data_IF_213935584538
#
_entry.id   IF_213935584538
#
_cell.length_a   1.000
_cell.length_b   1.000
_cell.length_c   1.000
_cell.angle_alpha   90.00
_cell.angle_beta   90.00
_cell.angle_gamma   90.00
#
_symmetry.space_group_name_H-M   'P 1'
#
loop_
_entity.id
_entity.type
_entity.pdbx_description
1 polymer ?
#
# COMPACT_ATOMS: atom_id res chain seq x y z
N UNK A 1 7.96 -8.85 -27.64
CA UNK A 1 8.11 -8.70 -26.44
C UNK A 1 7.60 -9.53 -25.33
N UNK A 2 8.34 -9.60 -24.31
CA UNK A 2 7.45 -10.12 -23.25
C UNK A 2 6.61 -9.29 -22.58
N UNK A 3 5.04 -9.14 -22.83
CA UNK A 3 4.39 -7.60 -22.16
C UNK A 3 4.18 -8.01 -20.65
N UNK A 4 4.77 -8.63 -20.00
CA UNK A 4 5.10 -8.29 -18.63
C UNK A 4 6.66 -7.38 -18.42
N UNK A 5 7.10 -6.94 -19.02
CA UNK A 5 7.92 -6.43 -19.41
C UNK A 5 7.73 -5.22 -19.04
N UNK A 6 7.03 -3.79 -19.78
CA UNK A 6 6.46 -2.88 -20.01
C UNK A 6 5.35 -2.69 -18.88
N UNK A 7 4.55 -3.62 -18.98
CA UNK A 7 3.73 -3.84 -17.80
C UNK A 7 3.98 -3.41 -16.41
N UNK A 8 4.91 -4.61 -15.85
CA UNK A 8 5.60 -4.55 -14.37
C UNK A 8 6.39 -2.76 -14.42
N UNK A 9 7.12 -2.05 -15.34
CA UNK A 9 7.68 -1.24 -16.00
C UNK A 9 7.09 0.19 -15.51
N UNK A 10 5.64 0.05 -15.98
CA UNK A 10 4.67 0.85 -15.78
C UNK A 10 4.51 1.12 -14.46
N UNK A 11 3.76 -0.36 -14.20
CA UNK A 11 3.69 -0.16 -12.17
C UNK A 11 4.19 0.46 -11.64
N UNK A 12 5.42 0.10 -11.76
CA UNK A 12 6.45 0.37 -10.55
C UNK A 12 6.70 2.02 -10.73
N UNK A 13 6.86 2.60 -11.92
CA UNK A 13 6.72 4.10 -12.48
C UNK A 13 5.55 4.72 -11.65
N UNK A 14 3.94 4.20 -12.08
CA UNK A 14 2.91 4.76 -11.43
C UNK A 14 3.13 4.92 -9.95
N UNK A 15 3.58 4.16 -8.99
CA UNK A 15 3.87 3.99 -7.79
C UNK A 15 4.96 5.28 -7.05
N UNK A 16 5.80 6.00 -8.20
CA UNK A 16 6.80 7.17 -7.50
C UNK A 16 6.00 8.01 -6.90
N UNK A 17 4.83 8.63 -7.55
CA UNK A 17 4.54 10.42 -6.94
C UNK A 17 3.86 9.52 -5.92
N UNK A 18 2.78 9.05 -5.22
CA UNK A 18 1.86 8.51 -4.27
C UNK A 18 2.92 8.24 -3.05
N UNK A 19 3.79 7.13 -3.23
CA UNK A 19 4.99 6.67 -2.41
C UNK A 19 5.98 7.55 -1.91
N UNK A 20 6.26 8.72 -2.44
CA UNK A 20 6.99 9.54 -2.40
C UNK A 20 6.48 10.43 -1.25
N UNK A 21 5.21 10.61 -1.32
CA UNK A 21 4.09 11.50 -0.58
C UNK A 21 4.29 11.16 1.03
N UNK A 22 4.12 9.83 1.40
CA UNK A 22 4.25 9.28 2.76
C UNK A 22 5.84 9.70 3.03
N UNK A 23 6.73 9.93 2.01
CA UNK A 23 8.26 9.93 2.80
C UNK A 23 8.57 11.66 2.91
N UNK A 24 7.63 12.59 2.33
CA UNK A 24 8.03 13.92 2.15
C UNK A 24 6.73 14.58 2.85
N UNK A 25 5.44 14.24 2.72
CA UNK A 25 4.43 15.63 2.51
C UNK A 25 4.37 16.46 4.45
N UNK A 26 4.38 15.04 5.28
CA UNK A 26 4.08 15.66 6.44
C UNK A 26 5.60 16.43 6.78
N UNK A 27 6.53 16.71 6.65
CA UNK A 27 7.72 17.35 6.50
C UNK A 27 7.36 19.01 6.04
N UNK A 28 6.62 18.99 4.50
CA UNK A 28 6.35 20.18 3.64
C UNK A 28 4.98 20.86 3.87
N UNK A 29 4.12 20.75 5.07
CA UNK A 29 3.00 21.08 5.31
C UNK A 29 3.01 22.84 5.05
N UNK A 30 3.59 23.45 5.30
CA UNK A 30 3.97 24.94 5.01
C UNK A 30 3.97 25.23 3.49
N UNK A 31 4.44 24.07 2.80
CA UNK A 31 5.15 24.40 1.18
C UNK A 31 3.37 24.31 0.81
N UNK A 32 2.48 23.68 1.18
CA UNK A 32 1.19 23.51 0.51
C UNK A 32 0.25 24.05 1.21
N UNK A 33 0.25 24.72 2.13
CA UNK A 33 -0.48 25.80 2.95
C UNK A 33 -1.70 24.76 3.61
N UNK A 34 -1.28 22.98 4.32
CA UNK A 34 -1.79 22.36 4.88
C UNK A 34 -1.44 21.99 6.20
N UNK A 35 -2.97 21.38 6.98
CA UNK A 35 -2.70 21.37 8.60
C UNK A 35 -2.16 19.85 8.54
N UNK A 36 -1.55 19.33 9.77
CA UNK A 36 -1.60 18.15 9.70
C UNK A 36 -2.36 16.90 9.49
N UNK A 37 -3.71 17.45 10.36
CA UNK A 37 -4.80 16.70 9.71
C UNK A 37 -5.13 16.81 8.19
N UNK A 38 -5.14 17.61 7.77
CA UNK A 38 -4.96 17.86 6.48
C UNK A 38 -4.72 17.11 5.57
N UNK A 39 -2.95 17.26 5.83
CA UNK A 39 -2.48 15.39 5.69
C UNK A 39 -2.72 14.68 5.79
N UNK A 40 -3.30 13.99 6.86
CA UNK A 40 -3.83 12.69 7.35
C UNK A 40 -5.05 12.26 6.44
N UNK A 41 -6.00 13.17 5.59
CA UNK A 41 -7.21 13.45 4.76
C UNK A 41 -6.47 13.05 3.57
N UNK A 42 -5.60 13.53 3.09
CA UNK A 42 -4.85 13.37 1.91
C UNK A 42 -4.22 11.94 1.62
N UNK A 43 -3.87 11.25 2.54
CA UNK A 43 -3.44 10.16 2.94
C UNK A 43 -4.00 9.16 3.09
N UNK A 44 -5.06 9.53 3.29
CA UNK A 44 -6.50 8.20 3.35
C UNK A 44 -7.01 8.09 2.51
N UNK A 45 -7.62 9.17 1.73
CA UNK A 45 -8.98 9.41 0.76
C UNK A 45 -8.96 8.70 -0.71
N UNK A 46 -7.36 8.16 -1.03
CA UNK A 46 -7.25 7.28 -1.86
C UNK A 46 -7.50 5.68 -1.82
N UNK A 47 -7.58 5.36 -0.74
CA UNK A 47 -7.80 4.12 0.17
C UNK A 47 -9.55 3.86 0.30
N UNK A 48 -10.34 5.37 0.50
CA UNK A 48 -11.63 5.12 0.56
C UNK A 48 -12.04 4.77 -0.72
N UNK A 49 -11.62 6.00 -1.61
CA UNK A 49 -11.82 5.67 -3.22
C UNK A 49 -11.43 3.93 -3.83
N UNK A 50 -10.70 3.09 -3.11
CA UNK A 50 -10.51 1.78 -3.91
C UNK A 50 -11.24 0.73 -3.06
N UNK A 51 -11.94 0.86 -2.20
CA UNK A 51 -13.20 0.12 -1.65
C UNK A 51 -14.58 0.20 -2.53
N UNK A 52 -14.62 0.76 -3.00
CA UNK A 52 -15.74 0.79 -3.76
C UNK A 52 -15.75 0.74 -5.68
N UNK A 53 -14.12 1.55 -5.66
CA UNK A 53 -13.49 1.47 -7.06
C UNK A 53 -13.12 -0.02 -7.44
N UNK A 54 -12.23 -1.11 -6.80
CA UNK A 54 -11.69 -2.27 -6.96
C UNK A 54 -12.99 -3.05 -7.58
N UNK A 55 -14.13 -3.54 -7.31
CA UNK A 55 -14.99 -4.11 -7.71
C UNK A 55 -15.94 -3.61 -9.15
N UNK A 56 -15.69 -2.11 -9.29
CA UNK A 56 -16.47 -1.83 -9.84
C UNK A 56 -15.28 -1.49 -11.34
N UNK A 57 -14.26 -1.62 -11.17
CA UNK A 57 -12.82 -1.43 -12.16
C UNK A 57 -12.91 -2.86 -12.49
N UNK A 58 -12.95 -3.62 -11.86
CA UNK A 58 -13.35 -5.94 -12.20
C UNK A 58 -13.97 -5.81 -12.95
N UNK A 59 -15.46 -5.05 -13.02
CA UNK A 59 -16.56 -4.93 -13.97
C UNK A 59 -16.23 -4.16 -15.37
N UNK A 60 -15.40 -3.03 -15.29
CA UNK A 60 -15.73 -2.07 -16.26
C UNK A 60 -14.73 -2.31 -17.12
N UNK A 61 -13.75 -3.52 -16.94
CA UNK A 61 -12.49 -4.03 -17.24
C UNK A 61 -13.10 -5.05 -18.04
N UNK A 62 -14.13 -5.62 -18.05
CA UNK A 62 -14.91 -6.74 -18.84
C UNK A 62 -15.96 -6.45 -19.81
N UNK A 63 -16.24 -5.04 -19.32
CA UNK A 63 -17.08 -4.49 -20.74
C UNK A 63 -15.60 -3.76 -21.40
N UNK A 64 -14.96 -2.77 -21.23
CA UNK A 64 -14.29 -1.74 -22.18
C UNK A 64 -13.01 -2.38 -22.74
N UNK A 65 -12.73 -3.22 -21.96
CA UNK A 65 -10.76 -3.71 -22.17
C UNK A 65 -9.69 -3.76 -21.27
N UNK A 66 -8.82 -4.32 -20.83
CA UNK A 66 -7.79 -4.09 -19.84
C UNK A 66 -6.90 -2.94 -20.54
N UNK A 67 -6.48 -3.37 -21.44
CA UNK A 67 -5.66 -2.06 -21.58
C UNK A 67 -6.15 -0.69 -21.65
N UNK A 68 -7.02 -0.23 -22.65
CA UNK A 68 -7.74 1.22 -22.30
C UNK A 68 -7.80 1.66 -20.47
N UNK A 69 -8.56 0.73 -19.59
CA UNK A 69 -8.69 1.07 -18.30
C UNK A 69 -7.72 1.45 -17.84
N UNK A 70 -6.27 0.40 -17.94
CA UNK A 70 -4.91 0.29 -17.44
C UNK A 70 -4.17 1.87 -18.13
N UNK A 71 -4.24 2.30 -18.98
CA UNK A 71 -3.70 3.68 -19.82
C UNK A 71 -4.20 4.75 -19.20
N UNK A 72 -5.54 4.81 -18.87
CA UNK A 72 -6.32 5.82 -18.09
C UNK A 72 -5.72 5.97 -16.69
N UNK A 73 -5.58 4.69 -16.23
CA UNK A 73 -4.92 4.82 -14.70
C UNK A 73 -4.11 5.01 -14.33
N UNK A 74 -2.81 4.99 -15.64
CA UNK A 74 -2.02 5.88 -15.82
C UNK A 74 -1.54 7.11 -16.06
N UNK A 75 -2.42 7.86 -16.92
CA UNK A 75 -3.06 9.05 -16.91
C UNK A 75 -2.90 9.38 -15.83
N UNK A 76 -4.29 9.19 -15.11
CA UNK A 76 -4.64 9.86 -13.90
C UNK A 76 -3.36 9.99 -12.82
N UNK A 77 -2.91 8.59 -12.71
CA UNK A 77 -1.27 9.08 -12.29
C UNK A 77 -0.54 9.77 -12.22
N UNK A 78 0.03 10.14 -13.22
CA UNK A 78 0.68 11.53 -13.88
C UNK A 78 -0.20 12.41 -13.49
N UNK A 79 -1.31 12.83 -14.11
CA UNK A 79 -1.56 14.06 -13.71
C UNK A 79 -1.85 14.00 -11.87
N UNK A 80 -2.43 13.30 -10.89
CA UNK A 80 -2.22 13.40 -9.71
C UNK A 80 -0.63 13.29 -9.15
N UNK A 81 -0.16 13.26 -9.48
CA UNK A 81 1.71 13.42 -9.39
C UNK A 81 1.77 14.94 -9.72
N UNK A 82 1.51 15.11 -10.88
CA UNK A 82 1.71 16.97 -11.27
C UNK A 82 0.80 17.51 -10.36
N UNK A 83 -0.32 17.23 -9.78
CA UNK A 83 -0.73 18.14 -9.36
C UNK A 83 -0.48 18.79 -7.83
N UNK A 84 0.43 18.24 -7.32
CA UNK A 84 1.39 18.52 -6.01
C UNK A 84 2.37 19.06 -6.43
N UNK A 85 2.59 19.33 -7.67
CA UNK A 85 4.06 20.69 -8.54
C UNK A 85 3.42 22.04 -8.70
N UNK A 86 1.88 22.05 -9.18
CA UNK A 86 1.25 22.73 -9.62
C UNK A 86 0.38 23.46 -8.57
N UNK A 87 -0.31 22.84 -7.95
CA UNK A 87 -1.43 23.33 -7.13
C UNK A 87 -1.20 23.42 -5.76
N UNK A 88 -1.97 24.80 -4.66
CA UNK A 88 -1.72 24.24 -3.14
C UNK A 88 -3.32 24.62 -2.64
N UNK A 89 -3.05 24.09 -1.46
CA UNK A 89 -4.14 24.07 -0.53
C UNK A 89 -5.10 23.02 -0.83
N UNK A 90 -6.02 22.88 0.25
CA UNK A 90 -6.04 21.28 0.41
C UNK A 90 -7.41 20.50 -0.43
N UNK A 91 -8.03 21.63 -1.38
CA UNK A 91 -9.17 20.90 -1.82
C UNK A 91 -8.41 20.84 -2.99
N UNK A 92 -7.83 21.26 -3.97
CA UNK A 92 -7.09 20.78 -5.28
C UNK A 92 -6.11 19.44 -5.07
N UNK A 93 -5.51 19.58 -3.88
CA UNK A 93 -4.58 18.55 -3.89
C UNK A 93 -5.68 17.54 -3.26
N UNK A 94 -6.39 17.40 -2.79
CA UNK A 94 -7.99 16.36 -2.74
C UNK A 94 -8.33 15.61 -3.64
N UNK A 95 -8.75 16.70 -4.59
CA UNK A 95 -9.33 16.04 -5.80
C UNK A 95 -7.88 15.54 -6.74
N UNK A 96 -6.75 15.92 -6.68
CA UNK A 96 -5.93 14.81 -6.85
C UNK A 96 -5.44 13.58 -6.37
N UNK A 97 -5.80 13.61 -5.04
CA UNK A 97 -5.81 12.51 -4.33
C UNK A 97 -7.11 11.25 -4.61
N UNK A 98 -8.44 11.42 -4.87
CA UNK A 98 -9.10 10.61 -5.28
C UNK A 98 -9.15 10.66 -7.00
N UNK A 99 -8.20 11.28 -8.00
CA UNK A 99 -7.39 11.31 -8.89
C UNK A 99 -6.41 9.82 -9.15
N UNK A 100 -5.96 9.71 -7.61
CA UNK A 100 -4.97 8.43 -7.49
C UNK A 100 -5.67 7.53 -6.88
N UNK A 101 -6.22 7.67 -5.93
CA UNK A 101 -7.49 6.18 -6.15
C UNK A 101 -8.09 5.88 -7.23
N UNK A 102 -8.23 6.24 -8.04
CA UNK A 102 -9.29 5.20 -9.22
C UNK A 102 -7.71 5.58 -10.15
N UNK A 103 -7.40 6.00 -10.20
CA UNK A 103 -6.19 5.68 -10.78
C UNK A 103 -4.77 4.26 -10.70
N UNK A 104 -4.77 3.95 -9.28
CA UNK A 104 -4.55 2.43 -8.42
C UNK A 104 -5.40 1.48 -8.68
N UNK A 105 -6.87 1.59 -8.57
CA UNK A 105 -7.33 0.96 -8.67
C UNK A 105 -7.55 0.42 -10.43
N UNK A 106 -7.14 0.89 -10.91
CA UNK A 106 -7.54 0.84 -12.93
C UNK A 106 -5.82 0.16 -12.97
N UNK A 107 -4.86 0.42 -12.35
CA UNK A 107 -3.86 0.48 -12.43
C UNK A 107 -3.63 -1.62 -11.77
N UNK A 108 -3.42 -1.12 -10.85
CA UNK A 108 -3.51 -2.57 -9.75
C UNK A 108 -4.39 -3.91 -10.35
N UNK A 109 -5.84 -3.29 -10.32
CA UNK A 109 -6.54 -4.31 -11.29
C UNK A 109 -6.60 -5.02 -12.14
N UNK A 110 -6.31 -3.92 -13.34
CA UNK A 110 -5.75 -4.10 -14.82
C UNK A 110 -4.62 -4.74 -14.53
N UNK A 111 -3.58 -4.43 -14.10
CA UNK A 111 -2.03 -5.41 -14.02
C UNK A 111 -2.77 -6.74 -13.85
N UNK A 112 -3.09 -7.03 -12.71
CA UNK A 112 -3.80 -8.58 -12.29
C UNK A 112 -4.00 -9.30 -12.84
N UNK A 113 -5.44 -8.50 -13.84
CA UNK A 113 -6.30 -8.83 -14.60
C UNK A 113 -5.15 -9.87 -15.99
N UNK A 114 -4.39 -8.52 -16.18
CA UNK A 114 -3.36 -8.82 -17.44
C UNK A 114 -2.64 -9.91 -17.23
N UNK A 115 -1.86 -10.20 -16.27
CA UNK A 115 -0.95 -11.15 -15.86
C UNK A 115 -1.99 -12.11 -15.57
N UNK A 116 -3.53 -12.55 -15.71
CA UNK A 116 -4.26 -13.93 -14.91
C UNK A 116 -4.32 -13.97 -16.58
N UNK A 117 -4.74 -13.34 -17.22
CA UNK A 117 -5.24 -13.53 -19.01
C UNK A 117 -4.01 -14.16 -19.63
N UNK A 118 -2.59 -13.43 -19.50
CA UNK A 118 -1.59 -14.17 -19.64
C UNK A 118 -0.55 -15.49 -19.81
N UNK A 119 -1.16 -15.86 -18.40
CA UNK A 119 -0.90 -17.15 -17.99
C UNK A 119 -1.64 -18.40 -17.74
N UNK A 120 -1.00 -19.22 -17.97
CA UNK A 120 -1.51 -20.55 -17.61
C UNK A 120 -1.68 -21.14 -16.25
N UNK A 121 -2.32 -22.13 -16.18
CA UNK A 121 -2.24 -22.71 -14.51
C UNK A 121 -0.93 -22.93 -14.22
N UNK A 122 -0.33 -23.76 -15.35
CA UNK A 122 1.41 -23.77 -14.25
C UNK A 122 1.88 -23.02 -14.28
N UNK A 123 1.82 -21.57 -14.96
CA UNK A 123 2.82 -20.65 -15.10
C UNK A 123 2.18 -19.33 -13.92
N UNK A 124 0.68 -19.15 -13.71
CA UNK A 124 0.15 -18.17 -13.10
C UNK A 124 1.08 -17.68 -11.90
N UNK A 125 1.36 -18.53 -11.02
CA UNK A 125 1.90 -18.35 -9.73
C UNK A 125 3.55 -17.69 -10.03
N UNK A 126 4.20 -18.24 -10.89
CA UNK A 126 5.42 -17.42 -11.40
C UNK A 126 5.30 -15.91 -11.97
N UNK A 127 4.11 -15.73 -12.80
CA UNK A 127 4.23 -14.33 -13.45
C UNK A 127 3.10 -13.25 -12.34
N UNK A 128 2.36 -13.61 -11.80
CA UNK A 128 1.98 -13.03 -10.53
C UNK A 128 3.40 -12.85 -9.57
N UNK A 129 3.94 -13.25 -9.17
CA UNK A 129 5.19 -12.97 -8.65
C UNK A 129 6.16 -12.01 -8.94
N UNK A 130 6.31 -12.22 -10.55
CA UNK A 130 7.16 -11.29 -11.03
C UNK A 130 6.64 -9.66 -11.40
N UNK A 131 5.05 -10.18 -11.40
CA UNK A 131 4.34 -8.57 -11.40
C UNK A 131 4.15 -8.06 -9.85
N UNK A 132 4.03 -8.40 -9.32
CA UNK A 132 4.58 -8.10 -7.44
C UNK A 132 5.83 -7.86 -7.13
N UNK A 133 6.58 -8.45 -7.70
CA UNK A 133 8.16 -8.04 -7.74
C UNK A 133 8.58 -6.86 -8.29
N UNK A 134 7.79 -6.09 -9.18
CA UNK A 134 8.07 -5.03 -9.71
C UNK A 134 7.05 -3.82 -8.82
N UNK A 135 5.87 -4.14 -8.35
CA UNK A 135 5.36 -3.33 -7.01
C UNK A 135 6.24 -3.29 -5.95
N UNK A 136 7.26 -4.37 -5.74
CA UNK A 136 7.92 -4.13 -4.58
C UNK A 136 9.13 -3.10 -4.85
N UNK A 137 9.23 -3.54 -6.07
CA UNK A 137 10.73 -2.10 -6.47
C UNK A 137 10.03 -0.50 -6.59
N UNK A 138 8.59 -0.28 -6.94
CA UNK A 138 7.77 0.86 -6.86
C UNK A 138 8.42 1.02 -5.21
N UNK A 139 7.74 0.64 -4.42
CA UNK A 139 7.70 0.30 -2.61
C UNK A 139 9.34 1.46 -2.35
N UNK A 140 10.19 0.50 -3.32
CA UNK A 140 11.39 0.75 -2.15
C UNK A 140 11.91 2.13 -3.17
N UNK A 141 11.37 1.52 -3.98
CA UNK A 141 12.16 3.30 -5.07
C UNK A 141 11.71 4.67 -4.54
N UNK A 142 10.14 4.63 -4.96
CA UNK A 142 9.18 5.67 -5.05
C UNK A 142 9.51 6.37 -3.89
N UNK A 143 9.86 6.06 -1.83
CA UNK A 143 10.17 6.80 -1.51
C UNK A 143 11.58 7.50 -0.99
N UNK A 144 12.36 7.00 -1.42
CA UNK A 144 14.00 6.97 -1.07
C UNK A 144 14.36 7.75 -2.61
N UNK A 145 13.70 7.98 -3.56
CA UNK A 145 14.03 8.72 -5.24
C UNK A 145 12.82 10.31 -4.31
N UNK A 146 11.61 9.59 -3.93
CA UNK A 146 11.10 11.57 -3.47
C UNK A 146 11.85 12.14 -2.46
N UNK A 147 11.77 11.38 -1.12
CA UNK A 147 13.06 11.98 -0.02
C UNK A 147 14.34 12.76 -0.62
N UNK A 148 14.54 12.14 -1.62
CA UNK A 148 16.29 12.63 -2.61
C UNK A 148 15.88 13.76 -2.93
N UNK A 149 15.13 13.92 -4.10
CA UNK A 149 14.98 14.95 -4.56
C UNK A 149 14.13 15.92 -3.72
N UNK A 150 13.44 15.47 -2.62
CA UNK A 150 13.08 16.89 -2.37
C UNK A 150 13.87 17.81 -1.32
N UNK A 151 14.71 16.91 -0.74
CA UNK A 151 16.13 17.45 -0.11
C UNK A 151 16.57 17.97 -1.21
N UNK A 152 17.16 17.82 -2.21
CA UNK A 152 17.79 18.28 -3.68
C UNK A 152 17.32 19.41 -4.03
N UNK A 153 16.10 19.61 -4.79
CA UNK A 153 15.40 20.13 -5.34
C UNK A 153 14.29 20.92 -4.93
N UNK A 154 14.04 20.92 -4.17
CA UNK A 154 12.57 21.12 -2.89
C UNK A 154 10.98 20.47 -4.24
N UNK A 155 10.33 20.66 -2.65
CA UNK A 155 8.83 19.84 -2.99
C UNK A 155 8.52 19.92 -4.49
N UNK A 156 8.48 21.16 -5.21
CA UNK A 156 6.98 21.33 -6.23
C UNK A 156 8.12 20.75 -7.69
N UNK A 157 9.29 21.10 -7.55
CA UNK A 157 10.05 20.70 -8.96
C UNK A 157 10.22 19.39 -8.42
N UNK A 158 10.57 18.21 -7.66
CA UNK A 158 10.52 17.07 -7.33
C UNK A 158 9.27 16.28 -7.98
N UNK A 159 7.69 17.13 -7.19
CA UNK A 159 7.18 15.96 -7.99
C UNK A 159 6.63 16.37 -9.39
N UNK A 160 6.90 17.48 -9.98
CA UNK A 160 7.23 17.44 -11.41
C UNK A 160 8.19 16.69 -12.24
N UNK A 161 9.11 16.30 -11.22
CA UNK A 161 10.55 15.53 -11.89
C UNK A 161 9.50 13.60 -11.92
N UNK A 162 9.01 13.53 -10.78
CA UNK A 162 8.18 12.39 -10.50
C UNK A 162 7.39 11.74 -11.47
N UNK A 163 6.77 12.70 -11.80
CA UNK A 163 5.19 13.06 -12.80
C UNK A 163 5.79 12.88 -14.28
N UNK A 164 7.11 12.94 -14.88
CA UNK A 164 7.70 13.23 -15.49
C UNK A 164 8.12 11.11 -16.02
N UNK A 165 8.83 10.87 -14.76
CA UNK A 165 9.20 10.13 -14.72
C UNK A 165 7.61 8.78 -14.65
N UNK A 166 6.50 9.30 -14.00
CA UNK A 166 5.41 8.61 -14.41
C UNK A 166 4.87 8.51 -15.74
N UNK A 167 5.71 9.55 -16.49
CA UNK A 167 4.52 9.60 -17.49
C UNK A 167 5.67 8.58 -18.64
N UNK A 168 7.08 8.42 -18.57
CA UNK A 168 7.49 7.04 -19.04
C UNK A 168 6.34 5.67 -18.81
N UNK A 169 6.30 5.97 -17.88
CA UNK A 169 5.44 4.36 -17.48
C UNK A 169 4.08 4.44 -18.22
N UNK A 170 3.29 5.60 -18.44
CA UNK A 170 2.30 5.75 -19.19
C UNK A 170 2.85 5.69 -20.36
N UNK A 171 3.78 6.00 -21.13
CA UNK A 171 4.19 5.91 -22.64
C UNK A 171 4.51 4.97 -23.04
N UNK A 172 5.28 3.58 -21.59
CA UNK A 172 5.59 2.34 -21.97
C UNK A 172 3.94 1.09 -21.98
N UNK A 173 3.32 1.92 -21.23
CA UNK A 173 1.86 0.95 -20.97
C UNK A 173 1.02 1.69 -22.53
N UNK A 174 1.15 2.97 -23.03
CA UNK A 174 0.40 3.21 -24.44
C UNK A 174 1.21 2.40 -25.99
N UNK A 175 2.27 2.43 -25.42
CA UNK A 175 2.78 1.78 -27.12
C UNK A 175 2.74 0.17 -27.09
N UNK A 176 3.45 -0.41 -25.89
CA UNK A 176 3.70 -1.85 -25.96
C UNK A 176 2.67 -2.64 -25.27
N UNK A 177 2.04 -2.43 -23.74
CA UNK A 177 0.81 -3.15 -23.92
C UNK A 177 -0.24 -3.64 -24.88
N UNK A 178 -0.08 -5.10 -25.08
CA UNK A 178 -1.21 -5.87 -25.73
C UNK A 178 -2.65 -5.86 -25.10
N UNK A 179 -3.93 -5.34 -26.13
CA UNK A 179 -5.18 -6.07 -25.17
C UNK A 179 -5.11 -7.46 -25.10
N UNK A 180 -5.37 -7.58 -23.85
CA UNK A 180 -5.46 -8.94 -23.27
C UNK A 180 -6.56 -9.68 -22.88
N UNK A 181 -8.00 -8.39 -22.76
CA UNK A 181 -9.53 -9.21 -23.23
C UNK A 181 -9.62 -10.45 -24.15
N UNK A 182 -9.95 -11.36 -23.72
CA UNK A 182 -10.28 -12.04 -25.26
C UNK A 182 -11.53 -11.80 -26.00
N UNK A 183 -11.65 -11.25 -27.11
CA UNK A 183 -12.63 -11.31 -27.78
C UNK A 183 -14.17 -11.85 -27.92
N UNK A 184 -14.34 -12.62 -27.29
CA UNK A 184 -15.18 -13.96 -27.02
C UNK A 184 -15.95 -13.55 -25.67
N UNK A 185 -14.92 -12.89 -24.84
CA UNK A 185 -15.34 -12.83 -23.79
C UNK A 185 -16.72 -11.03 -23.59
N UNK A 186 -16.19 -10.47 -24.28
CA UNK A 186 -16.49 -8.89 -24.81
C UNK A 186 -17.80 -9.21 -24.98
N UNK A 187 -18.71 -9.79 -25.37
CA UNK A 187 -19.92 -10.35 -25.82
C UNK A 187 -21.09 -11.19 -24.90
N UNK A 188 -19.93 -11.93 -24.16
CA UNK A 188 -20.70 -12.77 -22.99
C UNK A 188 -21.52 -12.25 -21.82
N UNK A 189 -23.06 -12.63 -21.86
CA UNK A 189 -23.88 -12.56 -20.47
C UNK A 189 -23.72 -11.26 -19.45
N UNK A 190 -23.93 -9.86 -20.44
CA UNK A 190 -24.19 -8.49 -19.43
C UNK A 190 -25.23 -8.74 -18.23
N UNK A 191 -24.64 -9.37 -17.56
CA UNK A 191 -25.95 -8.96 -15.69
C UNK A 191 -25.43 -7.65 -15.56
N UNK A 192 -26.94 -6.79 -15.37
CA UNK A 192 -26.72 -5.90 -14.76
C UNK A 192 -25.50 -5.18 -13.65
N UNK A 193 -24.69 -4.27 -13.83
CA UNK A 193 -23.71 -3.70 -12.80
C UNK A 193 -24.34 -3.87 -11.46
N UNK A 194 -25.38 -3.45 -11.46
CA UNK A 194 -26.11 -3.41 -9.87
C UNK A 194 -26.25 -4.75 -9.46
N UNK A 195 -26.54 -5.73 -10.00
CA UNK A 195 -26.90 -6.57 -9.66
C UNK A 195 -25.74 -7.81 -9.67
N UNK A 196 -24.39 -7.25 -10.27
CA UNK A 196 -23.19 -8.47 -9.49
C UNK A 196 -22.67 -7.49 -8.52
N UNK A 197 -22.44 -5.88 -8.13
CA UNK A 197 -22.44 -5.06 -6.96
C UNK A 197 -23.24 -5.78 -5.90
N UNK A 198 -24.39 -6.16 -5.94
CA UNK A 198 -25.14 -6.72 -4.66
C UNK A 198 -24.92 -7.64 -4.66
N UNK A 199 -24.77 -8.97 -5.45
CA UNK A 199 -24.27 -10.31 -5.60
C UNK A 199 -22.60 -10.02 -4.55
N UNK A 200 -22.31 -9.35 -5.22
CA UNK A 200 -20.69 -9.36 -3.97
C UNK A 200 -20.58 -8.50 -2.69
N UNK A 201 -21.53 -7.85 -2.15
CA UNK A 201 -22.27 -7.66 -0.84
C UNK A 201 -22.30 -8.35 -0.41
N UNK A 202 -23.79 -8.99 -0.98
CA UNK A 202 -24.34 -10.33 0.04
C UNK A 202 -23.46 -11.43 0.27
N UNK A 203 -22.53 -11.87 -0.66
CA UNK A 203 -21.55 -12.82 -0.38
C UNK A 203 -20.56 -12.78 0.43
N UNK A 204 -20.15 -11.25 0.62
CA UNK A 204 -19.41 -10.39 1.39
C UNK A 204 -19.67 -10.75 2.63
N UNK A 205 -21.40 -9.99 3.43
CA UNK A 205 -21.32 -9.93 4.78
C UNK A 205 -21.66 -11.38 4.95
N UNK A 206 -21.72 -12.59 3.88
CA UNK A 206 -22.11 -14.40 4.81
C UNK A 206 -21.21 -14.24 4.62
N UNK A 207 -19.35 -14.70 4.28
CA UNK A 207 -18.25 -14.48 4.70
C UNK A 207 -17.75 -13.81 5.97
N UNK A 208 -18.07 -12.68 6.38
CA UNK A 208 -18.03 -12.26 7.70
C UNK A 208 -19.44 -12.56 8.65
N UNK A 209 -20.03 -13.21 8.43
CA UNK A 209 -21.08 -13.65 9.43
C UNK A 209 -20.90 -15.18 9.51
N UNK A 210 -20.81 -16.11 8.90
CA UNK A 210 -20.61 -17.68 8.36
C UNK A 210 -19.80 -18.10 9.00
N UNK A 211 -18.49 -17.52 8.90
CA UNK A 211 -17.25 -17.85 9.30
C UNK A 211 -16.00 -17.40 10.01
N UNK A 212 -16.24 -17.58 11.40
CA UNK A 212 -15.50 -16.92 12.06
C UNK A 212 -13.95 -16.65 12.24
N UNK A 213 -13.59 -17.76 11.64
CA UNK A 213 -11.71 -17.55 11.58
C UNK A 213 -11.39 -16.50 10.62
N UNK A 214 -12.47 -16.98 9.05
CA UNK A 214 -12.41 -15.70 8.24
C UNK A 214 -12.58 -14.44 8.66
N UNK A 215 -13.32 -14.08 9.28
CA UNK A 215 -13.34 -13.16 9.94
C UNK A 215 -12.25 -12.72 10.96
N UNK A 216 -11.82 -13.75 11.59
CA UNK A 216 -10.63 -13.22 12.89
C UNK A 216 -8.99 -12.61 11.42
N UNK A 217 -9.46 -13.37 10.24
CA UNK A 217 -7.70 -13.27 9.70
C UNK A 217 -8.03 -12.12 8.93
N UNK A 218 -9.43 -11.55 8.79
CA UNK A 218 -9.68 -10.03 7.52
C UNK A 218 -9.56 -8.72 9.12
N UNK A 219 -10.08 -8.91 10.14
CA UNK A 219 -10.02 -7.98 11.29
C UNK A 219 -8.21 -7.98 11.80
N UNK A 220 -7.81 -9.02 11.66
CA UNK A 220 -5.72 -9.01 11.68
C UNK A 220 -5.32 -8.26 10.35
N UNK A 221 -5.64 -8.67 9.44
CA UNK A 221 -5.39 -7.62 8.26
C UNK A 221 -5.63 -6.62 7.93
N UNK A 222 -6.91 -5.77 8.64
CA UNK A 222 -7.17 -4.13 9.26
C UNK A 222 -6.40 -3.96 10.20
N UNK A 223 -6.02 -4.60 11.28
CA UNK A 223 -4.97 -4.31 11.74
C UNK A 223 -3.95 -4.18 11.73
N UNK A 224 -3.19 -4.75 11.44
CA UNK A 224 -1.94 -5.07 10.74
C UNK A 224 -1.61 -3.28 9.52
N UNK A 225 -2.45 -3.54 8.39
CA UNK A 225 -2.40 -2.61 7.29
C UNK A 225 -2.93 -0.89 8.11
N UNK A 226 -3.67 -0.79 9.10
CA UNK A 226 -3.85 0.79 10.07
C UNK A 226 -2.43 1.10 10.74
N UNK A 227 -1.32 -0.03 11.43
CA UNK A 227 -0.36 0.47 12.43
C UNK A 227 0.66 0.19 11.10
N UNK A 228 0.89 -0.76 10.24
CA UNK A 228 1.64 -0.42 9.04
C UNK A 228 2.01 0.25 8.36
N UNK A 229 0.75 0.04 7.14
CA UNK A 229 0.56 1.25 6.19
C UNK A 229 -0.07 2.46 6.58
N UNK A 230 -0.92 2.36 7.52
CA UNK A 230 -1.40 3.50 7.72
C UNK A 230 -0.37 4.29 8.87
N UNK A 231 -0.20 4.27 10.06
CA UNK A 231 0.36 4.95 11.16
C UNK A 231 1.63 5.17 10.39
N UNK A 232 2.79 3.82 10.35
CA UNK A 232 4.18 4.26 10.24
C UNK A 232 4.44 5.12 9.13
N UNK A 233 3.93 4.85 8.10
CA UNK A 233 4.18 4.74 6.59
C UNK A 233 3.95 6.61 6.48
N UNK A 234 2.41 6.87 6.91
CA UNK A 234 2.07 8.25 7.15
C UNK A 234 2.98 8.84 8.15
N UNK A 235 3.49 8.88 9.09
CA UNK A 235 3.67 9.84 10.28
C UNK A 235 5.51 9.04 10.63
N UNK A 236 6.43 8.46 9.81
CA UNK A 236 7.85 8.61 10.07
C UNK A 236 8.77 9.31 10.03
N UNK A 237 8.37 10.47 8.87
CA UNK A 237 9.28 11.35 8.61
C UNK A 237 8.98 12.20 9.45
N UNK A 238 7.74 12.53 10.15
CA UNK A 238 7.65 13.40 10.90
C UNK A 238 8.05 13.43 12.23
N UNK A 239 8.25 11.76 12.44
CA UNK A 239 8.98 10.99 13.45
C UNK A 239 10.49 11.58 13.68
N UNK A 240 11.12 11.04 12.33
CA UNK A 240 12.50 11.60 12.16
C UNK A 240 12.80 13.01 12.24
N UNK A 241 11.83 13.99 11.17
CA UNK A 241 11.95 14.87 12.10
C UNK A 241 11.79 15.90 13.45
N UNK A 242 10.98 15.46 13.89
CA UNK A 242 10.83 15.72 15.73
C UNK A 242 11.76 15.26 16.55
N UNK A 243 12.43 13.89 16.12
CA UNK A 243 13.78 13.30 16.68
C UNK A 243 15.36 14.27 16.60
N UNK A 244 15.30 14.22 15.21
CA UNK A 244 16.71 14.31 14.35
C UNK A 244 16.72 15.66 14.13
N UNK A 245 15.83 16.28 13.38
CA UNK A 245 15.89 17.53 13.17
C UNK A 245 15.46 17.63 11.23
N UNK A 246 15.83 18.61 10.82
CA UNK A 246 15.47 19.16 9.52
C UNK A 246 16.91 18.37 8.61
N UNK A 247 18.15 18.20 9.34
CA UNK A 247 19.27 17.52 9.09
C UNK A 247 19.91 17.13 9.74
N UNK A 248 20.54 15.61 9.62
CA UNK A 248 21.72 14.75 10.37
C UNK A 248 22.65 14.76 9.70
N UNK A 249 23.96 14.66 11.03
CA UNK A 249 25.35 15.15 10.04
C UNK A 249 25.56 13.39 10.63
N UNK A 250 26.35 12.71 9.04
CA UNK A 250 27.20 11.33 9.46
C UNK A 250 28.52 11.75 9.02
N UNK A 251 29.11 12.01 9.72
CA UNK A 251 30.80 12.27 9.60
C UNK A 251 30.55 13.69 8.92
N UNK A 252 31.07 13.72 7.34
CA UNK A 252 30.72 14.70 6.54
C UNK A 252 29.76 14.98 5.74
N UNK A 253 28.83 13.89 5.79
CA UNK A 253 27.36 14.18 5.30
C UNK A 253 26.69 14.41 5.28
N UNK A 254 25.78 15.46 4.65
CA UNK A 254 24.78 15.85 5.61
C UNK A 254 23.22 15.87 4.50
N UNK A 255 22.58 14.84 5.58
CA UNK A 255 21.49 13.61 4.91
C UNK A 255 20.12 14.65 5.46
N UNK A 256 19.37 15.09 4.85
CA UNK A 256 18.08 16.23 5.11
C UNK A 256 16.84 14.86 5.53
N UNK A 257 16.06 15.23 6.33
CA UNK A 257 14.95 14.54 7.01
C UNK A 257 13.98 14.03 5.78
N UNK A 258 13.41 14.27 4.52
CA UNK A 258 12.97 13.84 3.33
C UNK A 258 13.69 12.56 3.28
N UNK A 259 14.84 12.97 2.94
CA UNK A 259 16.09 11.55 2.13
C UNK A 259 16.61 10.28 3.35
N UNK A 260 16.39 11.07 4.57
CA UNK A 260 16.49 9.86 5.31
C UNK A 260 15.31 8.91 5.86
N UNK A 261 14.45 10.22 5.81
CA UNK A 261 12.82 9.33 5.67
C UNK A 261 12.55 8.58 4.95
N UNK A 262 12.84 8.71 3.31
CA UNK A 262 12.75 7.98 2.02
C UNK A 262 13.54 6.86 2.17
N UNK A 263 14.67 6.63 2.81
CA UNK A 263 15.91 5.88 2.76
C UNK A 263 15.17 4.62 3.63
N UNK A 264 14.58 5.01 5.33
CA UNK A 264 13.74 3.82 6.10
C UNK A 264 12.88 3.81 5.33
N UNK A 265 11.91 3.96 5.11
CA UNK A 265 11.18 3.88 4.16
C UNK A 265 11.14 2.76 3.10
N UNK A 266 12.22 2.69 2.17
CA UNK A 266 12.81 2.01 1.26
C UNK A 266 13.24 0.46 1.85
N UNK A 267 14.62 0.96 2.84
CA UNK A 267 14.91 -0.17 3.52
C UNK A 267 13.57 -1.36 4.38
N UNK A 268 12.52 -0.47 4.87
CA UNK A 268 11.67 -1.59 5.46
C UNK A 268 10.94 -1.95 4.78
N UNK A 269 10.80 -1.38 3.01
CA UNK A 269 10.30 -2.33 1.67
C UNK A 269 11.11 -3.51 1.28
N UNK A 270 12.10 -3.51 1.19
CA UNK A 270 13.53 -4.18 0.85
C UNK A 270 13.13 -5.36 2.13
N UNK A 271 12.96 -4.83 2.78
CA UNK A 271 13.71 -5.98 4.61
C UNK A 271 12.14 -6.95 3.92
N UNK A 272 11.14 -5.92 4.29
CA UNK A 272 9.42 -6.82 4.31
C UNK A 272 9.58 -7.43 2.95
N UNK A 273 9.80 -7.41 1.43
CA UNK A 273 9.62 -8.13 0.68
C UNK A 273 11.17 -9.15 0.58
N UNK A 274 12.20 -9.44 1.39
CA UNK A 274 12.69 -10.56 1.66
C UNK A 274 12.64 -11.30 2.62
N UNK A 275 11.92 -10.82 3.95
CA UNK A 275 11.49 -11.60 5.21
C UNK A 275 10.10 -12.32 4.95
N UNK A 276 9.60 -11.74 4.10
CA UNK A 276 7.79 -12.64 3.43
C UNK A 276 7.93 -14.15 2.57
N UNK A 277 9.00 -14.45 2.05
CA UNK A 277 9.53 -15.46 1.70
C UNK A 277 9.56 -16.61 2.53
N UNK A 278 10.59 -15.99 3.22
CA UNK A 278 11.38 -16.97 4.24
C UNK A 278 9.94 -17.07 5.43
N UNK A 279 9.24 -16.34 5.96
CA UNK A 279 8.23 -16.48 7.25
C UNK A 279 7.05 -17.48 6.62
N UNK A 280 6.99 -17.54 4.70
CA UNK A 280 5.62 -18.38 4.00
C UNK A 280 6.15 -20.10 4.25
N UNK A 281 8.14 -20.13 4.18
CA UNK A 281 8.45 -21.60 4.14
C UNK A 281 8.31 -21.96 6.07
N UNK A 282 8.58 -20.90 6.88
CA UNK A 282 8.87 -21.28 8.03
C UNK A 282 7.45 -21.69 8.17
N UNK A 283 6.44 -20.60 8.00
CA UNK A 283 4.65 -21.44 7.99
C UNK A 283 4.39 -22.46 7.82
N UNK A 284 4.73 -22.87 6.25
CA UNK A 284 4.29 -23.94 5.89
C UNK A 284 4.99 -25.07 6.05
N UNK A 285 6.14 -25.41 7.03
CA UNK A 285 6.98 -26.28 6.67
C UNK A 285 7.13 -26.29 8.44
N UNK A 286 7.76 -25.14 9.53
CA UNK A 286 7.88 -25.89 10.73
C UNK A 286 6.97 -25.50 11.82
N UNK A 287 6.05 -24.42 11.73
CA UNK A 287 5.25 -23.85 12.53
C UNK A 287 3.88 -23.96 11.98
N UNK A 288 2.92 -23.53 13.21
CA UNK A 288 1.42 -23.45 12.95
C UNK A 288 1.44 -21.68 12.82
N UNK A 289 0.77 -21.59 11.96
CA UNK A 289 0.09 -20.51 10.92
C UNK A 289 -0.14 -19.18 11.95
N UNK A 290 -1.12 -19.65 12.98
CA UNK A 290 -1.28 -18.54 14.07
C UNK A 290 -0.44 -18.17 15.22
N UNK A 291 0.52 -19.33 15.46
CA UNK A 291 2.02 -18.76 15.98
C UNK A 291 2.73 -17.67 15.19
N UNK A 292 2.57 -18.31 13.49
CA UNK A 292 3.64 -17.56 12.83
C UNK A 292 3.01 -15.92 12.99
N UNK A 293 2.02 -15.85 13.06
CA UNK A 293 1.24 -14.73 13.04
C UNK A 293 1.44 -14.18 14.21
N UNK A 294 1.14 -14.65 15.22
CA UNK A 294 1.58 -14.32 16.72
C UNK A 294 2.81 -13.73 16.78
N UNK A 295 4.41 -14.24 16.54
CA UNK A 295 5.18 -13.80 16.49
C UNK A 295 5.29 -12.38 15.62
N UNK A 296 5.23 -12.31 14.42
CA UNK A 296 4.66 -11.24 13.67
C UNK A 296 4.00 -9.73 14.57
N UNK A 297 2.96 -10.18 14.91
CA UNK A 297 2.20 -9.22 16.17
C UNK A 297 3.02 -8.98 17.03
N UNK A 298 4.06 -9.99 17.73
CA UNK A 298 4.61 -9.32 18.70
C UNK A 298 5.80 -8.60 18.50
N UNK A 299 6.47 -9.04 16.88
CA UNK A 299 7.68 -8.26 16.67
C UNK A 299 7.25 -6.63 16.08
N UNK A 300 6.32 -6.80 15.51
CA UNK A 300 5.78 -5.80 15.62
C UNK A 300 5.16 -4.30 16.82
N UNK A 301 4.60 -5.33 17.63
CA UNK A 301 4.18 -4.24 18.77
C UNK A 301 6.04 -3.89 19.70
N UNK A 302 6.78 -5.09 19.37
CA UNK A 302 8.26 -4.50 20.07
C UNK A 302 8.67 -3.03 19.14
N UNK A 303 8.24 -3.54 17.68
CA UNK A 303 8.89 -1.97 16.74
C UNK A 303 7.96 -0.46 17.59
N UNK A 304 6.66 -0.86 17.42
CA UNK A 304 6.35 0.55 17.59
C UNK A 304 6.59 0.75 19.09
N UNK A 305 6.59 0.10 20.10
CA UNK A 305 7.33 0.73 21.22
C UNK A 305 8.76 1.28 21.23
N UNK A 306 9.60 0.53 20.46
CA UNK A 306 10.64 1.22 19.92
C UNK A 306 10.64 2.48 18.98
N UNK A 307 9.71 2.81 18.23
CA UNK A 307 8.99 3.89 17.31
C UNK A 307 9.08 4.94 18.19
N UNK A 308 8.08 4.59 19.66
CA UNK A 308 7.40 5.41 20.88
C UNK A 308 7.86 5.77 21.74
N UNK A 309 9.13 5.19 22.37
CA UNK A 309 10.06 5.08 23.40
C UNK A 309 11.95 5.57 23.05
N UNK A 310 11.36 4.94 22.49
CA UNK A 310 13.59 5.03 21.40
C UNK A 310 13.94 6.44 21.13
N UNK A 311 15.19 6.63 21.69
CA UNK A 311 15.86 8.20 21.12
C UNK A 311 16.74 7.72 20.22
N UNK A 312 17.18 8.61 19.18
CA UNK A 312 18.39 8.65 18.23
C UNK A 312 18.28 8.09 17.23
N UNK A 313 19.14 7.93 16.36
CA UNK A 313 18.98 6.97 14.71
C UNK A 313 19.09 5.56 15.03
N UNK A 314 19.76 4.82 15.99
CA UNK A 314 19.94 3.28 16.03
C UNK A 314 18.73 2.73 17.05
N UNK A 315 18.13 3.17 17.59
CA UNK A 315 16.83 3.08 18.37
C UNK A 315 15.99 2.82 16.91
N UNK A 316 15.60 3.77 16.64
CA UNK A 316 14.54 4.19 15.14
C UNK A 316 15.09 3.17 14.24
N UNK A 317 15.85 3.11 13.89
CA UNK A 317 16.62 1.61 12.83
C UNK A 317 16.08 0.47 13.44
N UNK A 318 16.66 0.23 14.39
CA UNK A 318 15.95 -1.24 14.67
C UNK A 318 14.50 -0.83 15.22
N UNK A 319 14.08 -0.29 15.19
CA UNK A 319 12.40 -0.24 15.19
C UNK A 319 12.05 -0.60 13.91
N UNK A 320 12.47 0.03 13.25
CA UNK A 320 11.93 -0.13 11.42
C UNK A 320 12.29 -1.30 10.97
N UNK A 321 13.83 -1.65 11.49
CA UNK A 321 14.15 -3.09 11.03
C UNK A 321 13.06 -3.80 11.37
N UNK A 322 12.84 -3.90 12.55
CA UNK A 322 11.51 -4.88 13.66
C UNK A 322 10.25 -4.60 12.89
N UNK A 323 9.93 -3.94 12.55
CA UNK A 323 8.63 -3.40 11.77
C UNK A 323 8.51 -3.80 10.72
N UNK A 324 10.15 -3.92 9.77
CA UNK A 324 10.38 -4.28 8.33
C UNK A 324 9.79 -5.86 8.00
N UNK A 325 10.31 -6.81 9.00
CA UNK A 325 10.73 -7.86 9.02
C UNK A 325 9.29 -8.80 9.64
N UNK A 326 8.31 -7.93 10.87
CA UNK A 326 7.29 -8.16 11.61
C UNK A 326 5.99 -8.39 9.64
N UNK A 327 6.07 -6.97 9.16
CA UNK A 327 5.16 -6.87 8.11
C UNK A 327 5.57 -7.59 6.79
N UNK A 328 6.78 -8.15 6.54
CA UNK A 328 7.09 -9.01 5.72
C UNK A 328 6.10 -10.31 5.93
N UNK A 329 6.42 -10.74 7.33
CA UNK A 329 5.96 -12.18 7.95
C UNK A 329 4.70 -11.84 7.96
N UNK A 330 3.69 -10.81 8.09
CA UNK A 330 2.25 -10.65 8.14
C UNK A 330 1.80 -10.56 7.05
N UNK A 331 2.46 -9.75 6.26
CA UNK A 331 1.83 -10.28 4.70
C UNK A 331 1.83 -11.47 3.48
N UNK A 332 2.79 -12.70 4.57
CA UNK A 332 2.24 -13.65 3.79
C UNK A 332 2.07 -14.92 4.48
N UNK A 333 1.90 -14.59 5.94
CA UNK A 333 1.14 -15.90 6.81
C UNK A 333 -0.41 -15.58 7.16
N UNK A 334 -0.82 -14.01 6.52
CA UNK A 334 -2.45 -13.85 6.83
C UNK A 334 -2.83 -14.19 5.59
N UNK A 335 -2.79 -13.90 4.37
CA UNK A 335 -3.34 -14.41 3.40
C UNK A 335 -3.22 -15.91 2.81
N UNK A 336 -2.15 -16.19 3.88
CA UNK A 336 -2.18 -18.35 3.77
C UNK A 336 -2.76 -18.48 4.70
N UNK A 337 -3.14 -17.94 6.00
CA UNK A 337 -4.04 -18.27 7.02
C UNK A 337 -6.04 -18.27 6.27
N UNK A 338 -5.81 -17.39 5.41
CA UNK A 338 -7.05 -16.39 5.07
C UNK A 338 -7.46 -17.96 3.96
N UNK A 339 -6.35 -18.17 3.23
CA UNK A 339 -6.27 -19.44 2.11
C UNK A 339 -7.20 -20.19 2.72
N UNK A 340 -6.55 -20.93 3.76
CA UNK A 340 -6.75 -22.20 4.94
C UNK A 340 -8.29 -22.22 5.69
N UNK A 341 -8.94 -21.01 5.29
CA UNK A 341 -10.20 -21.08 6.33
C UNK A 341 -11.03 -20.86 5.51
N UNK A 342 -10.91 -20.21 4.33
CA UNK A 342 -12.00 -19.64 3.47
C UNK A 342 -12.64 -20.95 2.35
N UNK A 343 -13.97 -21.42 2.12
CA UNK A 343 -14.36 -22.11 1.50
C UNK A 343 -13.37 -22.39 0.15
N UNK A 344 -13.50 -23.19 -0.59
CA UNK A 344 -12.97 -23.31 -2.03
C UNK A 344 -13.46 -23.20 -3.10
N UNK A 345 -15.26 -22.86 -3.08
CA UNK A 345 -16.07 -22.05 -3.80
C UNK A 345 -16.15 -20.77 -3.24
N UNK A 346 -15.55 -20.17 -2.66
CA UNK A 346 -15.57 -18.49 -2.63
C UNK A 346 -14.26 -17.87 -2.18
N UNK A 347 -12.97 -18.74 -2.47
CA UNK A 347 -11.59 -17.97 -2.14
C UNK A 347 -11.61 -16.75 -2.46
N UNK A 348 -12.34 -16.37 -4.24
CA UNK A 348 -12.08 -15.43 -4.73
C UNK A 348 -12.61 -14.15 -3.76
N UNK A 349 -13.82 -14.43 -3.88
CA UNK A 349 -14.62 -13.56 -2.92
C UNK A 349 -13.96 -13.32 -1.65
N UNK A 350 -13.44 -14.22 -0.63
CA UNK A 350 -12.88 -13.90 0.73
C UNK A 350 -11.82 -12.86 0.44
N UNK A 351 -10.92 -13.33 -0.46
CA UNK A 351 -9.45 -12.35 -0.99
C UNK A 351 -10.19 -10.70 -1.03
N UNK A 352 -11.29 -10.59 -1.83
CA UNK A 352 -11.79 -9.35 -2.61
C UNK A 352 -12.29 -8.40 -0.88
N UNK A 353 -12.77 -9.05 -0.55
CA UNK A 353 -13.34 -8.73 1.36
C UNK A 353 -12.21 -8.49 1.85
N UNK A 354 -11.24 -9.35 2.11
CA UNK A 354 -9.95 -9.27 2.61
C UNK A 354 -8.98 -7.86 2.17
N UNK A 355 -9.24 -7.87 1.14
CA UNK A 355 -8.29 -6.21 0.36
C UNK A 355 -8.78 -5.57 0.71
N UNK A 356 -10.37 -5.73 0.80
CA UNK A 356 -11.61 -4.31 1.28
C UNK A 356 -11.05 -4.10 2.87
N UNK A 357 -10.92 -4.96 3.68
CA UNK A 357 -10.78 -5.07 5.23
C UNK A 357 -8.97 -4.19 5.18
N UNK A 358 -8.24 -4.39 4.16
CA UNK A 358 -6.89 -4.03 4.17
C UNK A 358 -6.58 -2.26 3.79
N UNK A 359 -7.76 -2.11 2.78
CA UNK A 359 -8.04 -0.23 2.46
C UNK A 359 -8.31 0.40 3.68
N UNK A 360 -9.56 -0.46 4.22
CA UNK A 360 -10.32 0.15 5.51
C UNK A 360 -9.43 0.50 6.68
N UNK A 361 -8.27 -0.26 6.86
CA UNK A 361 -7.41 0.52 8.43
C UNK A 361 -6.24 0.64 7.49
N UNK A 362 -5.40 0.64 6.31
CA UNK A 362 -4.99 2.03 5.88
C UNK A 362 -5.35 3.17 5.71
N UNK A 363 -6.22 3.15 5.19
CA UNK A 363 -7.60 4.24 5.20
C UNK A 363 -7.58 5.44 6.53
N UNK A 364 -7.59 4.44 7.55
CA UNK A 364 -8.15 4.79 9.09
C UNK A 364 -6.47 4.85 9.69
N UNK A 365 -5.23 4.82 9.14
CA UNK A 365 -4.63 4.88 10.09
C UNK A 365 -3.83 6.71 9.91
N UNK A 366 -3.72 6.34 8.70
CA UNK A 366 -2.85 8.15 8.28
C UNK A 366 -3.62 9.39 9.00
N UNK A 367 -5.10 8.75 8.61
CA UNK A 367 -6.50 9.97 8.76
C UNK A 367 -6.53 9.74 10.71
N UNK A 368 -6.73 8.81 11.77
CA UNK A 368 -6.07 9.26 13.00
C UNK A 368 -4.99 9.58 13.45
N UNK A 369 -4.17 9.01 12.71
CA UNK A 369 -2.77 9.21 13.59
C UNK A 369 -2.77 10.87 13.56
N UNK A 370 -2.32 11.35 12.42
CA UNK A 370 -2.24 12.85 12.00
C UNK A 370 -2.93 13.52 12.41
N UNK A 371 -4.37 13.09 12.67
CA UNK A 371 -5.61 14.25 13.40
C UNK A 371 -5.04 14.09 14.82
N UNK A 372 -4.60 12.94 15.72
CA UNK A 372 -4.08 12.80 17.12
C UNK A 372 -2.98 13.68 17.14
N UNK A 373 -1.95 13.87 16.32
CA UNK A 373 -0.73 13.85 17.35
C UNK A 373 -0.83 15.39 17.76
N UNK A 374 -1.20 16.36 16.76
CA UNK A 374 -1.05 17.36 17.53
C UNK A 374 -2.00 17.80 18.86
N UNK A 375 -2.74 16.43 19.02
CA UNK A 375 -3.40 16.53 20.46
C UNK A 375 -2.56 15.86 21.90
N UNK A 376 -2.30 14.72 21.24
CA UNK A 376 -1.65 13.91 21.92
C UNK A 376 0.39 13.90 21.79
N UNK A 377 0.78 13.87 20.78
CA UNK A 377 1.95 13.68 20.27
C UNK A 377 1.95 12.43 19.11
N UNK A 378 3.29 12.16 19.26
CA UNK A 378 3.72 10.89 18.40
C UNK A 378 4.06 9.88 19.22
N UNK A 379 4.03 10.19 20.50
CA UNK A 379 4.34 8.48 21.23
C UNK A 379 3.01 7.75 21.16
N UNK A 380 1.94 8.33 22.30
CA UNK A 380 0.98 7.84 22.51
C UNK A 380 -0.12 7.36 21.26
N UNK A 381 0.35 7.57 19.87
CA UNK A 381 0.06 7.35 18.84
C UNK A 381 0.68 5.94 18.41
N UNK A 382 1.83 5.76 18.46
CA UNK A 382 2.54 4.50 18.07
C UNK A 382 2.35 3.69 19.37
N UNK A 383 2.30 3.67 21.01
CA UNK A 383 1.90 3.08 21.50
C UNK A 383 0.51 2.15 21.57
N UNK A 384 -0.52 3.19 21.05
CA UNK A 384 -1.99 2.56 20.39
C UNK A 384 -1.63 2.07 19.65
N UNK A 385 -0.93 1.87 18.59
CA UNK A 385 -0.30 0.56 17.83
C UNK A 385 0.02 -0.72 17.63
N UNK A 386 1.39 -0.27 19.08
CA UNK A 386 1.46 -1.73 19.92
C UNK A 386 0.65 -2.02 20.68
N UNK A 387 -0.64 -1.73 21.01
CA UNK A 387 -1.90 -2.29 22.14
C UNK A 387 -2.46 -2.92 20.98
N UNK A 388 -2.91 -2.09 19.88
CA UNK A 388 -3.45 -2.79 18.92
C UNK A 388 -3.05 -4.47 18.31
N UNK A 389 -1.61 -4.47 18.08
CA UNK A 389 -0.83 -5.60 17.58
C UNK A 389 -0.95 -6.65 18.88
N UNK A 390 -0.83 -6.39 20.18
CA UNK A 390 -0.76 -6.91 21.29
C UNK A 390 -2.30 -7.57 21.12
N UNK A 391 -3.42 -7.11 21.02
CA UNK A 391 -4.72 -7.10 20.85
C UNK A 391 -4.93 -7.98 20.12
N UNK A 392 -4.23 -7.93 18.79
CA UNK A 392 -4.40 -9.24 17.73
C UNK A 392 -3.80 -10.63 17.94
N UNK A 393 -2.71 -10.72 19.11
CA UNK A 393 -1.96 -11.52 19.35
C UNK A 393 -3.07 -13.11 20.24
N UNK A 394 -3.78 -11.69 20.73
CA UNK A 394 -5.12 -12.43 21.73
C UNK A 394 -6.18 -13.25 20.82
N UNK A 395 -6.25 -12.12 19.88
CA UNK A 395 -7.79 -12.22 18.96
C UNK A 395 -7.18 -13.96 17.84
N UNK A 396 -5.68 -14.08 17.52
CA UNK A 396 -5.46 -15.21 16.62
C UNK A 396 -4.98 -16.42 17.44
N UNK A 397 -4.92 -16.15 18.86
CA UNK A 397 -4.51 -17.45 19.12
C UNK A 397 -5.81 -17.91 20.47
N UNK A 398 -6.73 -17.30 20.29
CA UNK A 398 -8.20 -17.51 20.77
C UNK A 398 -8.71 -18.84 20.32
N UNK A 399 -8.85 -19.96 20.72
CA UNK A 399 -9.57 -21.15 20.66
C UNK A 399 -11.32 -20.64 19.77
#
# INVERSE_FOLDING_TARGET
MNPLLPLGFAVALSLLGDLSLFATLTTQLNVLNLSLAQAGILLSVHRLVRIPGNPLAGVLMDHVGRRPLFVLGMALAVASTASYGLVDGFWPLLFGRVGWGMAWTLINVGGLNMVLDLSTPASRGRLAGLYNAWVWVGYALAPLLGGFLVDSITFRPAMLVLSGVTALGLGAAFLALPETLPAGLRTAGREPLFSRLTALWDTGRRLLLDFPLLRRGMLLFAMVQFAGDGIVLSSLALLVLQRLGETITLGEMVIGVASLSGGLLALRSVLAGLTGPLAGHLSDRMFRRPVVIADGLALGALSFGLLALGQGLPVLLVGVIAGAVAGGTLSTALPAYLGDTAPEDRRGAALGVYATFGDAGSMLGPFLALALVPLVGLAPVYLFAAVVFIGGIGLILRK
#
